data_IF_600623086776
#
_entry.id   IF_600623086776
#
_cell.length_a   1.000
_cell.length_b   1.000
_cell.length_c   1.000
_cell.angle_alpha   90.00
_cell.angle_beta   90.00
_cell.angle_gamma   90.00
#
_symmetry.space_group_name_H-M   'P 1'
#
loop_
_entity.id
_entity.type
_entity.pdbx_description
1 polymer ?
#
# COMPACT_ATOMS: atom_id res chain seq x y z
N UNK A 1 24.03 -22.20 -29.74
CA UNK A 1 23.31 -21.28 -29.52
C UNK A 1 22.77 -20.08 -29.65
N UNK A 2 21.59 -19.93 -30.40
CA UNK A 2 21.08 -18.63 -31.12
C UNK A 2 21.39 -17.61 -30.25
N UNK A 3 21.35 -16.15 -30.93
CA UNK A 3 21.57 -14.52 -30.29
C UNK A 3 19.96 -14.85 -29.24
N UNK A 4 18.72 -15.49 -29.96
CA UNK A 4 17.43 -15.46 -29.08
C UNK A 4 17.50 -16.27 -27.67
N UNK A 5 18.20 -17.65 -27.95
CA UNK A 5 17.97 -18.28 -26.73
C UNK A 5 18.81 -17.72 -25.53
N UNK A 6 20.28 -16.80 -26.09
CA UNK A 6 20.77 -16.03 -24.85
C UNK A 6 19.52 -14.99 -24.35
N UNK A 7 19.01 -14.91 -24.95
CA UNK A 7 17.82 -13.27 -24.45
C UNK A 7 17.07 -13.78 -23.99
N UNK A 8 16.38 -15.27 -23.99
CA UNK A 8 15.41 -16.02 -23.28
C UNK A 8 15.97 -16.58 -21.89
N UNK A 9 17.39 -17.05 -21.94
CA UNK A 9 18.38 -17.53 -20.91
C UNK A 9 18.03 -16.32 -19.92
N UNK A 10 18.37 -14.56 -20.27
CA UNK A 10 18.72 -13.86 -19.59
C UNK A 10 17.50 -13.29 -18.37
N UNK A 11 16.38 -13.44 -19.56
CA UNK A 11 14.68 -13.14 -18.79
C UNK A 11 14.61 -13.90 -17.94
N UNK A 12 15.07 -15.41 -18.35
CA UNK A 12 14.44 -16.79 -16.89
C UNK A 12 15.32 -16.42 -15.98
N UNK A 13 16.36 -15.97 -15.53
CA UNK A 13 16.89 -15.48 -14.54
C UNK A 13 16.31 -14.85 -13.97
N UNK A 14 15.32 -13.79 -14.08
CA UNK A 14 14.42 -13.60 -13.11
C UNK A 14 13.29 -14.73 -12.20
N UNK A 15 13.36 -15.78 -12.92
CA UNK A 15 12.46 -16.52 -12.04
C UNK A 15 13.28 -17.24 -10.70
N UNK A 16 12.68 -17.79 -9.62
CA UNK A 16 13.15 -17.82 -8.55
C UNK A 16 14.34 -19.47 -8.82
N UNK A 17 15.83 -19.39 -8.36
CA UNK A 17 16.47 -20.33 -8.87
C UNK A 17 16.52 -21.91 -8.46
N UNK A 18 15.23 -22.71 -8.10
CA UNK A 18 14.85 -24.10 -8.15
C UNK A 18 13.96 -24.31 -9.02
N UNK A 19 13.05 -23.14 -9.38
CA UNK A 19 11.91 -23.07 -10.71
C UNK A 19 12.77 -23.57 -12.12
N UNK A 20 13.73 -22.51 -12.12
CA UNK A 20 14.83 -22.81 -13.20
C UNK A 20 15.49 -24.07 -13.45
N UNK A 21 16.16 -24.15 -11.93
CA UNK A 21 16.78 -25.46 -12.29
C UNK A 21 15.59 -26.99 -12.56
N UNK A 22 14.07 -26.70 -12.18
CA UNK A 22 13.44 -27.76 -12.61
C UNK A 22 12.82 -27.39 -13.82
N UNK A 23 12.73 -26.30 -14.32
CA UNK A 23 11.71 -26.34 -15.38
C UNK A 23 12.73 -25.00 -16.45
N UNK A 24 13.64 -24.64 -16.16
CA UNK A 24 14.01 -23.88 -16.98
C UNK A 24 14.41 -24.12 -18.95
N UNK A 25 15.06 -24.86 -18.79
CA UNK A 25 15.46 -25.72 -20.05
C UNK A 25 13.79 -26.23 -20.81
N UNK A 26 13.24 -26.77 -20.22
CA UNK A 26 12.04 -27.36 -21.12
C UNK A 26 11.06 -25.60 -21.38
N UNK A 27 11.34 -24.58 -20.43
CA UNK A 27 10.73 -23.23 -21.31
C UNK A 27 11.37 -22.63 -22.12
N UNK A 28 12.65 -23.16 -22.27
CA UNK A 28 13.75 -22.43 -23.22
C UNK A 28 12.91 -23.46 -24.67
N UNK A 29 13.07 -24.20 -24.47
CA UNK A 29 13.14 -24.83 -25.86
C UNK A 29 11.50 -24.69 -26.13
N UNK A 30 10.63 -24.56 -25.73
CA UNK A 30 9.57 -23.98 -25.90
C UNK A 30 9.11 -23.09 -26.52
N UNK A 31 10.00 -21.85 -26.54
CA UNK A 31 9.96 -20.34 -26.58
C UNK A 31 11.24 -20.50 -27.09
N UNK A 32 11.96 -20.91 -27.99
CA UNK A 32 12.81 -20.96 -28.81
C UNK A 32 11.45 -22.06 -30.32
N UNK A 33 11.34 -22.70 -29.83
CA UNK A 33 10.39 -23.45 -30.68
C UNK A 33 9.65 -22.06 -31.58
N UNK A 34 8.70 -21.78 -30.61
CA UNK A 34 7.59 -20.48 -30.80
C UNK A 34 8.18 -19.96 -31.46
N UNK A 35 9.77 -19.21 -31.29
CA UNK A 35 10.18 -17.87 -31.69
C UNK A 35 10.43 -18.33 -33.61
N UNK A 36 10.87 -19.29 -34.07
CA UNK A 36 11.31 -19.43 -35.24
C UNK A 36 12.39 -19.27 -35.80
N UNK A 37 12.29 -18.15 -37.20
CA UNK A 37 13.87 -17.88 -37.15
C UNK A 37 13.63 -16.79 -36.68
N UNK A 38 13.02 -15.60 -35.77
CA UNK A 38 13.46 -14.68 -35.05
C UNK A 38 14.90 -14.51 -34.38
N UNK A 39 15.37 -12.65 -34.12
CA UNK A 39 16.67 -13.02 -33.20
C UNK A 39 16.38 -12.06 -32.17
N UNK A 40 15.05 -11.96 -31.90
CA UNK A 40 14.70 -11.16 -30.85
C UNK A 40 13.46 -11.46 -30.45
N UNK A 41 13.03 -11.26 -28.80
CA UNK A 41 12.03 -11.60 -28.51
C UNK A 41 10.84 -11.03 -28.69
N UNK A 42 9.36 -11.54 -28.98
CA UNK A 42 8.08 -10.35 -29.02
C UNK A 42 8.52 -9.60 -27.50
N UNK A 43 7.80 -8.41 -27.86
CA UNK A 43 7.30 -7.70 -26.75
C UNK A 43 6.03 -8.54 -25.27
N UNK A 44 5.46 -9.53 -26.15
CA UNK A 44 4.58 -10.23 -25.89
C UNK A 44 5.41 -11.37 -24.84
N UNK A 45 5.62 -11.72 -25.34
CA UNK A 45 6.66 -12.86 -24.50
C UNK A 45 7.72 -12.32 -23.62
N UNK A 46 8.42 -11.60 -23.59
CA UNK A 46 8.70 -10.25 -22.73
C UNK A 46 8.08 -10.15 -21.36
N UNK A 47 6.88 -9.47 -21.87
CA UNK A 47 5.80 -9.09 -21.10
C UNK A 47 5.35 -9.97 -20.27
N UNK A 48 5.09 -11.44 -21.25
CA UNK A 48 4.61 -12.90 -20.25
C UNK A 48 5.70 -13.43 -19.00
N UNK A 49 6.90 -13.75 -19.63
CA UNK A 49 7.57 -13.86 -18.77
C UNK A 49 8.14 -12.98 -17.64
N UNK A 50 8.16 -11.74 -17.84
CA UNK A 50 8.30 -11.12 -16.60
C UNK A 50 7.22 -11.11 -16.12
N UNK A 51 5.90 -10.91 -15.92
CA UNK A 51 4.93 -11.17 -15.55
C UNK A 51 4.60 -12.56 -14.15
N UNK A 52 5.16 -13.71 -15.55
CA UNK A 52 5.28 -15.02 -14.91
C UNK A 52 6.74 -15.02 -13.75
N UNK A 53 7.42 -14.80 -14.28
CA UNK A 53 8.45 -15.07 -12.98
C UNK A 53 8.37 -13.91 -12.26
N UNK A 54 7.69 -12.71 -12.05
CA UNK A 54 7.06 -12.28 -10.97
C UNK A 54 6.20 -13.19 -9.87
N UNK A 55 4.65 -13.41 -11.04
CA UNK A 55 3.73 -14.09 -10.35
C UNK A 55 4.18 -15.04 -9.41
N UNK A 56 5.36 -16.20 -9.45
CA UNK A 56 6.29 -17.04 -8.81
C UNK A 56 7.23 -16.48 -7.67
N UNK A 57 7.08 -15.44 -8.06
CA UNK A 57 8.08 -15.30 -6.57
C UNK A 57 7.05 -14.41 -5.27
N UNK A 58 5.85 -13.89 -6.05
CA UNK A 58 4.56 -13.82 -5.51
C UNK A 58 3.94 -15.09 -4.85
N UNK A 59 3.92 -16.16 -5.36
CA UNK A 59 3.32 -16.92 -4.78
C UNK A 59 4.24 -17.68 -3.36
N UNK A 60 5.33 -17.75 -3.97
CA UNK A 60 6.47 -18.30 -2.90
C UNK A 60 6.58 -17.27 -1.78
N UNK A 61 6.04 -16.36 -1.69
CA UNK A 61 6.00 -15.22 -0.63
C UNK A 61 4.72 -15.39 -0.14
N UNK A 62 3.83 -15.42 -0.85
CA UNK A 62 2.71 -16.02 -0.12
C UNK A 62 2.69 -17.37 0.34
N UNK A 63 3.40 -18.40 -0.11
CA UNK A 63 3.10 -19.62 0.43
C UNK A 63 3.45 -19.51 1.72
N UNK A 64 4.59 -18.69 2.59
CA UNK A 64 5.02 -19.03 4.28
C UNK A 64 3.55 -18.70 4.77
N UNK A 65 3.34 -19.39 5.50
CA UNK A 65 1.97 -19.79 6.11
C UNK A 65 1.69 -19.03 7.36
N UNK A 66 1.73 -17.51 7.04
CA UNK A 66 1.01 -16.47 8.18
C UNK A 66 -0.70 -16.34 7.40
N UNK A 67 -1.43 -16.69 8.69
CA UNK A 67 -2.74 -16.46 8.63
C UNK A 67 -3.05 -15.29 8.66
N UNK A 68 -4.03 -15.08 6.93
CA UNK A 68 -4.38 -13.80 6.54
C UNK A 68 -5.21 -12.73 8.14
N UNK A 69 -6.09 -13.55 8.91
CA UNK A 69 -5.94 -12.99 9.99
C UNK A 69 -5.61 -12.14 10.86
N UNK A 70 -4.62 -12.38 10.71
CA UNK A 70 -3.29 -11.94 11.80
C UNK A 70 -2.68 -10.49 10.92
N UNK A 71 -2.38 -10.84 9.54
CA UNK A 71 -1.92 -9.36 9.31
C UNK A 71 -3.22 -8.66 9.40
N UNK A 72 -4.59 -9.02 8.93
CA UNK A 72 -6.00 -7.71 9.10
C UNK A 72 -5.74 -7.24 10.35
N UNK A 73 -5.92 -8.01 11.22
CA UNK A 73 -5.58 -7.90 13.11
C UNK A 73 -4.56 -6.93 13.13
N UNK A 74 -3.87 -6.77 12.65
CA UNK A 74 -2.14 -6.02 13.14
C UNK A 74 -3.30 -4.60 12.14
N UNK A 75 -3.30 -4.52 11.14
CA UNK A 75 -3.83 -3.72 10.13
C UNK A 75 -5.29 -3.06 10.98
N UNK A 76 -6.07 -3.59 11.22
CA UNK A 76 -7.31 -3.20 11.94
C UNK A 76 -6.53 -2.28 13.11
N UNK A 77 -6.06 -2.53 13.93
CA UNK A 77 -5.28 -2.08 14.69
C UNK A 77 -4.63 -0.34 14.62
N UNK A 78 -3.64 -0.55 13.48
CA UNK A 78 -2.57 0.33 13.41
C UNK A 78 -2.88 1.05 12.13
N UNK A 79 -4.33 0.83 11.06
CA UNK A 79 -4.45 1.14 10.40
C UNK A 79 -4.87 3.00 9.94
N UNK A 80 -5.98 2.97 11.25
CA UNK A 80 -6.63 3.95 11.36
C UNK A 80 -5.68 5.54 12.48
N UNK A 81 -4.77 5.46 12.57
CA UNK A 81 -3.34 6.11 13.05
C UNK A 81 -2.17 6.02 11.89
N UNK A 82 -2.06 5.70 11.14
CA UNK A 82 -1.30 5.53 10.17
C UNK A 82 -2.01 6.44 8.87
N UNK A 83 -3.19 6.40 8.21
CA UNK A 83 -4.17 7.29 7.31
C UNK A 83 -4.21 8.66 8.03
N UNK A 84 -4.14 9.09 9.36
CA UNK A 84 -3.84 10.27 9.97
C UNK A 84 -2.73 11.27 9.56
N UNK A 85 -1.69 10.07 8.85
CA UNK A 85 -0.03 10.80 8.26
C UNK A 85 -0.50 11.75 7.07
N UNK A 86 -1.85 11.45 6.51
CA UNK A 86 -2.41 12.25 5.01
C UNK A 86 -2.87 13.88 5.73
N UNK A 87 -3.28 13.74 6.84
CA UNK A 87 -3.47 15.04 7.41
C UNK A 87 -2.81 16.36 7.18
N UNK A 88 -1.29 15.82 6.54
CA UNK A 88 0.10 16.77 6.64
C UNK A 88 -0.77 17.94 6.05
N UNK A 89 -1.33 17.62 4.75
CA UNK A 89 -1.05 18.87 4.10
C UNK A 89 -2.11 20.10 4.42
N UNK A 90 -3.25 19.46 4.90
CA UNK A 90 -4.23 20.14 5.29
C UNK A 90 -4.04 20.84 6.74
N UNK A 91 -2.89 20.58 7.70
CA UNK A 91 -2.35 21.16 8.93
C UNK A 91 -1.59 22.01 8.51
N UNK A 92 -0.66 21.63 7.18
CA UNK A 92 0.14 23.11 6.87
C UNK A 92 -0.31 23.88 6.57
N UNK A 93 -1.69 24.02 5.32
CA UNK A 93 -2.18 24.88 5.35
C UNK A 93 -3.07 25.78 6.46
N UNK A 94 -3.38 25.03 7.52
CA UNK A 94 -3.85 25.26 8.55
C UNK A 94 -2.68 26.53 9.38
N UNK A 95 -1.67 25.90 9.40
CA UNK A 95 -0.34 26.67 9.90
C UNK A 95 0.43 27.56 9.25
N UNK A 96 -0.11 27.65 7.92
CA UNK A 96 0.26 29.04 7.29
C UNK A 96 -0.79 30.25 7.56
N UNK A 97 -1.76 29.57 7.65
CA UNK A 97 -2.91 30.70 7.95
C UNK A 97 -2.86 31.41 9.58
N UNK A 98 -2.39 30.33 10.55
CA UNK A 98 -2.24 30.71 11.54
C UNK A 98 -0.66 32.02 11.58
N UNK A 99 0.14 31.52 10.62
CA UNK A 99 1.35 32.49 10.48
C UNK A 99 1.11 33.51 10.20
N UNK A 100 0.12 33.66 9.41
CA UNK A 100 -0.30 34.46 8.64
C UNK A 100 -1.27 35.92 9.12
N UNK A 101 -1.38 35.34 10.48
CA UNK A 101 -2.73 35.91 11.74
C UNK A 101 -4.05 36.01 10.33
N UNK A 102 -4.12 35.36 9.90
CA UNK A 102 -5.42 35.80 9.17
C UNK A 102 -6.58 34.58 9.17
N UNK A 103 -6.40 33.31 10.06
CA UNK A 103 -6.99 32.27 10.21
C UNK A 103 -8.89 32.44 10.23
N UNK A 104 -8.91 33.68 11.17
CA UNK A 104 -10.56 34.14 10.62
C UNK A 104 -10.81 34.04 9.30
N UNK A 105 -10.37 34.35 8.26
CA UNK A 105 -10.89 35.04 7.03
C UNK A 105 -10.60 33.56 6.15
N UNK A 106 -10.04 32.23 6.92
CA UNK A 106 -9.67 31.33 5.97
C UNK A 106 -10.91 30.53 5.53
N UNK A 107 -11.07 30.73 3.99
CA UNK A 107 -12.09 29.62 3.44
C UNK A 107 -11.96 27.87 3.45
N UNK A 108 -12.25 27.84 4.59
CA UNK A 108 -12.03 26.19 5.34
C UNK A 108 -12.25 25.19 3.95
N UNK A 109 -13.61 24.96 3.38
CA UNK A 109 -14.17 24.23 2.44
C UNK A 109 -13.35 24.73 1.13
N UNK A 110 -12.60 25.44 0.83
CA UNK A 110 -12.08 25.54 -0.19
C UNK A 110 -10.05 25.45 0.03
N UNK A 111 -9.86 25.60 1.10
CA UNK A 111 -8.46 25.35 1.45
C UNK A 111 -8.10 23.59 1.48
N UNK A 112 -9.22 23.56 2.59
CA UNK A 112 -8.94 22.40 3.79
C UNK A 112 -10.05 21.27 3.21
N UNK A 113 -11.09 20.83 2.01
CA UNK A 113 -12.62 20.32 1.95
C UNK A 113 -12.34 18.84 2.89
N UNK A 114 -11.08 18.53 2.46
CA UNK A 114 -10.83 17.02 3.47
C UNK A 114 -10.88 16.95 4.85
N UNK A 115 -10.36 17.96 5.39
CA UNK A 115 -10.47 18.16 6.76
C UNK A 115 -11.21 17.30 7.59
N UNK A 116 -12.73 17.35 7.18
CA UNK A 116 -13.77 16.77 8.00
C UNK A 116 -13.62 15.02 7.67
N UNK A 117 -12.86 14.53 6.77
CA UNK A 117 -12.27 13.29 6.46
C UNK A 117 -11.55 12.61 7.83
N UNK A 118 -10.14 13.73 7.99
CA UNK A 118 -9.07 13.48 9.12
C UNK A 118 -9.99 13.57 10.48
N UNK A 119 -11.05 14.12 10.82
CA UNK A 119 -11.68 14.22 12.05
C UNK A 119 -12.48 13.08 12.24
N UNK A 120 -13.02 12.53 11.09
CA UNK A 120 -13.30 10.91 10.98
C UNK A 120 -12.90 9.80 11.35
N UNK A 121 -11.12 10.34 10.50
CA UNK A 121 -10.58 8.68 10.72
C UNK A 121 -9.84 9.20 12.43
N UNK A 122 -9.45 10.84 12.85
CA UNK A 122 -9.15 10.42 14.41
C UNK A 122 -10.69 9.62 15.06
N UNK A 123 -11.63 10.04 15.13
CA UNK A 123 -12.58 9.39 15.48
C UNK A 123 -12.40 7.50 15.54
N UNK A 124 -12.00 7.51 14.18
CA UNK A 124 -11.94 5.81 14.08
C UNK A 124 -10.65 5.40 15.25
N UNK A 125 -9.65 6.04 14.76
CA UNK A 125 -8.32 5.62 15.59
C UNK A 125 -8.86 5.55 17.04
N UNK A 126 -9.66 6.56 17.81
CA UNK A 126 -10.04 6.73 19.22
C UNK A 126 -10.81 5.32 19.67
N UNK A 127 -11.83 5.10 18.35
CA UNK A 127 -12.91 3.86 18.75
C UNK A 127 -12.26 3.06 18.71
N UNK A 128 -10.97 2.53 17.83
CA UNK A 128 -10.30 1.30 17.88
C UNK A 128 -9.19 0.83 19.37
N UNK A 129 -9.02 1.76 19.96
CA UNK A 129 -8.20 2.14 21.13
C UNK A 129 -9.60 1.55 21.95
N UNK A 130 -10.62 2.28 21.49
CA UNK A 130 -11.95 2.40 23.01
C UNK A 130 -12.66 0.80 22.28
N UNK A 131 -12.00 0.09 21.45
CA UNK A 131 -12.34 -1.29 21.13
C UNK A 131 -13.71 -1.24 20.85
N UNK A 132 -14.09 -0.70 20.08
CA UNK A 132 -15.32 -0.34 19.46
C UNK A 132 -15.64 -0.23 17.96
N UNK A 133 -15.24 -1.83 17.90
CA UNK A 133 -15.26 -2.27 15.84
C UNK A 133 -16.25 -2.01 15.63
N UNK A 134 -17.26 -1.92 15.40
CA UNK A 134 -18.02 -1.52 14.61
C UNK A 134 -18.67 -0.15 14.38
N UNK A 135 -18.24 0.34 15.50
CA UNK A 135 -18.41 2.02 15.26
C UNK A 135 -16.99 2.60 14.35
N UNK A 136 -15.94 1.87 14.60
CA UNK A 136 -14.98 2.21 13.80
C UNK A 136 -14.72 1.66 12.59
N UNK A 137 -15.43 0.16 12.09
CA UNK A 137 -15.50 -0.14 10.70
C UNK A 137 -16.21 0.69 9.83
N UNK A 138 -17.73 1.35 10.24
CA UNK A 138 -18.38 2.18 10.00
C UNK A 138 -17.84 3.57 9.62
N UNK A 139 -17.38 4.01 10.73
CA UNK A 139 -16.64 5.21 10.59
C UNK A 139 -15.38 5.10 9.25
N UNK A 140 -14.44 4.33 9.13
CA UNK A 140 -13.73 3.93 7.90
C UNK A 140 -14.15 3.64 7.13
N UNK A 141 -15.50 2.90 6.67
CA UNK A 141 -16.07 3.13 5.12
C UNK A 141 -16.22 4.58 5.34
N UNK A 142 -16.82 5.37 6.09
CA UNK A 142 -17.45 6.36 5.52
C UNK A 142 -16.49 7.47 5.53
N UNK A 143 -15.46 7.64 6.07
CA UNK A 143 -14.20 8.41 5.98
C UNK A 143 -13.41 7.82 4.63
N UNK A 144 -13.48 6.87 4.09
CA UNK A 144 -12.82 5.94 3.01
C UNK A 144 -13.57 6.68 1.58
N UNK A 145 -15.16 6.59 2.05
CA UNK A 145 -16.06 7.28 0.61
C UNK A 145 -16.09 8.23 1.07
N UNK A 146 -15.56 9.40 1.57
CA UNK A 146 -15.69 10.54 1.68
C UNK A 146 -14.33 11.02 1.22
N UNK A 147 -13.11 10.61 1.19
CA UNK A 147 -11.90 10.97 0.87
C UNK A 147 -12.53 10.40 -0.83
N UNK A 148 -12.55 9.74 -1.33
CA UNK A 148 -13.21 9.61 -2.41
C UNK A 148 -14.33 10.41 -2.98
N UNK A 149 -15.24 11.05 -2.70
CA UNK A 149 -16.08 12.18 -2.67
C UNK A 149 -15.03 13.37 -3.17
N UNK A 150 -13.91 13.88 -2.12
CA UNK A 150 -13.64 15.34 -2.13
C UNK A 150 -12.71 14.77 -3.23
N UNK A 151 -11.69 14.00 -3.53
CA UNK A 151 -11.10 14.10 -4.63
C UNK A 151 -11.80 13.90 -5.91
N UNK A 152 -13.31 13.17 -5.96
CA UNK A 152 -14.08 14.03 -7.08
C UNK A 152 -14.35 14.56 -7.43
N UNK A 153 -14.97 15.53 -6.35
CA UNK A 153 -16.03 16.79 -6.72
C UNK A 153 -15.11 18.27 -6.57
N UNK A 154 -14.24 18.23 -5.71
CA UNK A 154 -13.15 19.59 -5.85
C UNK A 154 -12.64 19.72 -6.92
N UNK A 155 -12.51 20.29 -8.07
CA UNK A 155 -12.65 21.25 -9.36
C UNK A 155 -10.98 21.49 -8.85
N UNK A 156 -10.12 22.06 -7.96
CA UNK A 156 -8.96 22.07 -7.27
C UNK A 156 -8.12 20.50 -7.21
N UNK A 157 -8.56 19.32 -6.64
CA UNK A 157 -8.05 18.84 -6.72
C UNK A 157 -7.72 17.65 -7.56
N UNK A 158 -8.42 17.51 -8.91
CA UNK A 158 -7.98 16.69 -9.68
C UNK A 158 -6.08 16.07 -9.94
N UNK A 159 -5.33 17.18 -9.93
CA UNK A 159 -3.80 16.85 -9.69
C UNK A 159 -3.70 16.61 -8.35
N UNK A 160 -4.05 16.54 -7.35
CA UNK A 160 -3.83 16.03 -5.61
C UNK A 160 -4.81 14.30 -5.20
N UNK A 161 -5.77 14.32 -6.47
CA UNK A 161 -6.15 12.50 -6.44
C UNK A 161 -5.41 11.81 -6.43
N UNK A 162 -4.61 11.83 -7.10
CA UNK A 162 -3.21 11.17 -7.28
C UNK A 162 -1.78 11.17 -5.92
N UNK A 163 -1.59 11.65 -5.64
CA UNK A 163 -1.27 12.00 -4.34
C UNK A 163 -1.72 11.19 -2.90
N UNK A 164 -3.17 11.48 -2.98
CA UNK A 164 -3.59 10.93 -2.09
C UNK A 164 -4.35 9.84 -2.02
N UNK A 165 -4.38 9.00 -3.85
CA UNK A 165 -4.22 7.95 -3.93
C UNK A 165 -4.16 6.36 -2.80
N UNK A 166 -2.56 6.76 -1.88
CA UNK A 166 -1.71 5.82 -1.42
C UNK A 166 -3.29 5.79 -0.08
N UNK A 167 -3.60 6.88 0.06
CA UNK A 167 -4.86 7.38 1.88
C UNK A 167 -5.67 6.85 1.79
N UNK A 168 -6.31 7.02 0.64
CA UNK A 168 -7.75 5.90 -0.01
C UNK A 168 -7.40 4.78 0.13
N UNK A 169 -6.07 4.09 -0.95
CA UNK A 169 -6.01 3.15 -0.53
C UNK A 169 -5.54 1.99 1.07
N UNK A 170 -5.11 2.98 1.54
CA UNK A 170 -4.50 2.73 3.17
C UNK A 170 -5.96 2.48 3.58
N UNK A 171 -6.99 3.62 3.79
CA UNK A 171 -8.20 3.60 4.09
C UNK A 171 -9.15 2.44 3.69
N UNK A 172 -9.26 2.08 2.62
CA UNK A 172 -9.98 1.14 2.21
C UNK A 172 -9.82 -0.48 2.61
N UNK A 173 -8.28 -0.84 3.03
CA UNK A 173 -7.61 -1.21 3.13
C UNK A 173 -8.01 -1.86 4.68
N UNK A 174 -7.81 -0.60 5.44
CA UNK A 174 -8.04 -0.41 7.05
C UNK A 174 -9.60 -0.49 6.93
N UNK A 175 -10.72 0.17 6.42
CA UNK A 175 -11.90 -0.47 6.62
C UNK A 175 -12.04 -1.92 6.57
N UNK A 176 -11.59 -2.70 5.56
CA UNK A 176 -11.88 -3.84 5.04
C UNK A 176 -11.24 -4.67 6.02
N UNK A 177 -9.58 -4.27 6.64
CA UNK A 177 -9.60 -4.92 8.12
C UNK A 177 -10.19 -4.70 9.30
N UNK A 178 -10.70 -3.65 9.51
CA UNK A 178 -11.76 -3.99 10.53
C UNK A 178 -13.27 -4.48 10.42
N UNK A 179 -13.32 -4.51 9.33
CA UNK A 179 -14.86 -5.15 9.22
C UNK A 179 -14.63 -6.93 8.99
N UNK A 180 -13.54 -7.41 8.51
CA UNK A 180 -13.10 -8.95 8.72
C UNK A 180 -11.94 -9.23 9.31
N UNK A 181 -11.58 -8.56 10.13
CA UNK A 181 -10.33 -9.22 10.91
C UNK A 181 -10.95 -9.76 12.36
N UNK A 182 -10.23 -10.65 12.98
CA UNK A 182 -10.61 -10.74 15.00
C UNK A 182 -10.94 -10.01 15.24
N UNK A 183 -10.13 -8.62 14.92
CA UNK A 183 -10.65 -7.31 15.68
C UNK A 183 -9.16 -6.98 15.96
N UNK A 184 -9.47 -5.44 16.98
CA UNK A 184 -7.99 -5.07 17.16
C UNK A 184 -7.46 -5.37 18.54
N UNK A 185 -8.23 -6.15 19.38
CA UNK A 185 -7.69 -6.61 20.74
C UNK A 185 -6.11 -8.07 19.86
N UNK A 186 -6.84 -8.62 19.24
CA UNK A 186 -6.35 -9.75 18.87
C UNK A 186 -5.08 -8.90 17.84
N UNK A 187 -4.69 -7.80 17.00
CA UNK A 187 -3.94 -6.87 16.38
C UNK A 187 -3.01 -6.55 17.62
N UNK A 188 -3.32 -5.78 18.81
CA UNK A 188 -2.39 -5.62 19.69
C UNK A 188 -2.00 -6.79 20.77
N UNK A 189 -2.49 -8.18 20.83
CA UNK A 189 -1.72 -9.40 21.18
C UNK A 189 -0.50 -9.72 20.57
N UNK A 190 -0.62 -9.59 18.92
CA UNK A 190 0.52 -9.83 17.88
C UNK A 190 1.85 -9.17 17.84
N UNK A 191 0.94 -7.68 17.77
CA UNK A 191 1.84 -6.43 17.41
C UNK A 191 2.80 -6.56 19.20
N UNK A 192 2.25 -6.51 19.97
CA UNK A 192 2.87 -6.09 21.66
C UNK A 192 2.43 -5.16 22.58
N UNK A 193 2.81 -4.38 22.88
CA UNK A 193 2.57 -3.38 24.20
C UNK A 193 2.29 -2.14 23.34
N UNK A 194 3.22 -1.46 22.87
CA UNK A 194 3.33 -0.63 22.58
C UNK A 194 3.50 -0.26 20.90
N UNK A 195 2.43 -0.59 20.53
CA UNK A 195 2.50 -0.58 18.46
C UNK A 195 1.85 0.70 18.30
N UNK A 196 1.09 0.89 19.17
CA UNK A 196 -0.68 2.19 18.58
C UNK A 196 0.89 3.29 19.21
N UNK A 197 1.38 3.20 20.11
CA UNK A 197 2.20 4.70 20.96
C UNK A 197 3.16 4.35 20.37
N UNK A 198 3.86 4.03 19.60
CA UNK A 198 4.96 3.81 18.31
C UNK A 198 4.75 4.39 17.26
N UNK A 199 4.11 4.09 16.34
CA UNK A 199 3.15 4.42 15.02
C UNK A 199 2.83 5.88 15.55
N UNK A 200 2.15 5.98 16.93
CA UNK A 200 1.21 7.75 16.98
C UNK A 200 2.47 8.48 17.38
N UNK A 201 3.31 7.95 17.73
CA UNK A 201 4.69 9.09 17.31
C UNK A 201 4.99 9.31 16.58
N UNK A 202 5.30 8.46 15.59
CA UNK A 202 6.07 8.60 13.99
C UNK A 202 5.11 9.18 13.23
N UNK A 203 3.51 8.99 13.61
CA UNK A 203 2.79 9.99 12.47
C UNK A 203 2.94 11.29 12.90
N UNK A 204 2.78 11.60 14.31
CA UNK A 204 2.74 13.15 14.79
C UNK A 204 4.35 13.75 14.43
N UNK A 205 5.85 12.91 14.66
CA UNK A 205 6.93 13.08 13.88
C UNK A 205 6.87 13.93 12.56
N UNK A 206 6.46 12.75 11.93
CA UNK A 206 6.38 12.80 10.53
C UNK A 206 5.43 13.95 9.76
N UNK A 207 4.22 14.27 10.44
CA UNK A 207 3.57 15.65 10.22
C UNK A 207 4.20 16.40 10.63
N UNK A 208 4.92 16.35 11.92
CA UNK A 208 5.82 17.84 12.33
C UNK A 208 6.35 18.47 11.14
N UNK A 209 7.11 17.07 10.50
CA UNK A 209 8.67 17.09 9.91
C UNK A 209 7.75 17.71 8.21
N UNK A 210 6.67 17.25 8.36
CA UNK A 210 5.43 17.62 6.69
C UNK A 210 5.25 18.97 6.73
N UNK A 211 4.81 19.49 8.19
CA UNK A 211 3.93 20.92 7.97
C UNK A 211 5.52 21.75 7.90
N UNK A 212 6.43 21.88 9.17
CA UNK A 212 7.42 22.75 9.34
C UNK A 212 8.65 22.91 8.53
N UNK A 213 8.71 21.59 7.05
CA UNK A 213 9.55 21.55 6.34
C UNK A 213 8.67 21.21 5.05
N UNK A 214 7.64 21.95 4.28
CA UNK A 214 6.91 21.86 3.36
C UNK A 214 7.99 22.20 1.86
N UNK A 215 7.72 21.06 1.34
CA UNK A 215 8.57 21.48 -0.28
C UNK A 215 9.76 21.40 0.13
N UNK A 216 10.25 21.46 0.99
CA UNK A 216 12.16 21.00 1.54
C UNK A 216 12.15 19.26 0.85
N UNK A 217 12.79 18.84 -0.30
CA UNK A 217 12.80 17.47 -0.08
C UNK A 217 13.62 16.55 0.27
N UNK A 218 14.35 17.25 1.85
CA UNK A 218 15.19 17.04 2.39
C UNK A 218 14.06 16.04 3.94
N UNK A 219 13.19 17.05 4.11
CA UNK A 219 11.78 16.99 5.01
C UNK A 219 11.02 16.33 4.75
N UNK A 220 10.46 15.85 3.32
CA UNK A 220 9.86 15.09 2.36
C UNK A 220 10.00 13.51 2.41
N UNK A 221 11.85 13.60 2.22
CA UNK A 221 12.25 12.14 2.33
C UNK A 221 12.70 12.00 3.91
N UNK A 222 12.59 12.71 5.22
CA UNK A 222 12.81 12.72 5.93
C UNK A 222 11.70 11.99 6.57
N UNK A 223 10.34 12.42 6.23
CA UNK A 223 8.72 12.22 6.91
C UNK A 223 8.50 10.88 6.64
N UNK A 224 8.74 10.60 5.23
CA UNK A 224 8.52 9.27 4.38
C UNK A 224 9.42 7.70 5.26
N UNK A 225 10.82 8.13 5.58
CA UNK A 225 11.65 7.40 6.28
C UNK A 225 11.18 7.24 7.88
N UNK A 226 11.00 8.17 8.31
CA UNK A 226 9.96 8.03 10.01
C UNK A 226 8.86 7.35 9.91
N UNK A 227 8.03 7.12 8.84
CA UNK A 227 6.62 6.56 8.64
C UNK A 227 6.61 5.17 8.46
N UNK A 228 8.34 4.64 7.61
CA UNK A 228 8.54 3.24 7.24
C UNK A 228 9.10 2.77 8.50
N UNK A 229 9.89 3.98 9.26
CA UNK A 229 10.68 2.86 10.49
C UNK A 229 8.93 2.51 11.54
N UNK A 230 8.23 4.29 11.57
CA UNK A 230 7.94 3.31 12.57
C UNK A 230 6.65 2.36 12.53
N UNK A 231 6.41 2.57 10.98
CA UNK A 231 5.31 1.40 10.65
C UNK A 231 5.99 -0.06 10.81
N UNK A 232 6.89 -0.03 10.41
CA UNK A 232 7.99 -1.46 10.90
C UNK A 232 8.30 -1.87 12.17
N UNK A 233 8.50 -1.02 12.66
CA UNK A 233 8.35 -1.07 14.48
C UNK A 233 7.36 -1.63 14.64
N UNK A 234 6.47 -0.75 14.71
CA UNK A 234 5.17 -0.59 15.50
C UNK A 234 4.38 -2.04 15.30
N UNK A 235 4.58 -2.25 14.14
CA UNK A 235 4.03 -3.77 13.26
C UNK A 235 4.44 -5.05 13.77
N UNK A 236 5.52 -4.93 14.32
CA UNK A 236 6.34 -6.25 15.27
C UNK A 236 7.83 -6.66 14.00
N UNK A 237 8.62 -6.13 13.61
CA UNK A 237 9.32 -6.65 11.97
C UNK A 237 10.04 -8.14 12.51
N UNK A 238 10.06 -8.25 13.51
CA UNK A 238 10.02 -9.81 14.23
C UNK A 238 9.58 -11.09 13.47
N UNK A 239 8.25 -10.46 13.32
CA UNK A 239 7.30 -11.59 12.90
C UNK A 239 7.14 -11.57 11.41
N UNK A 240 6.64 -12.74 11.16
CA UNK A 240 5.91 -12.36 9.60
C UNK A 240 4.20 -11.83 9.26
N UNK A 241 3.86 -11.99 10.06
CA UNK A 241 2.62 -11.31 9.82
C UNK A 241 2.69 -9.93 10.48
N UNK A 242 3.62 -8.90 10.92
CA UNK A 242 3.89 -7.85 11.39
C UNK A 242 4.89 -7.67 9.87
N UNK A 243 5.81 -7.85 9.31
CA UNK A 243 6.46 -7.72 8.45
C UNK A 243 5.03 -7.10 6.74
N UNK A 244 4.05 -7.97 6.87
CA UNK A 244 3.02 -8.07 5.95
C UNK A 244 2.31 -7.15 6.51
N UNK A 245 1.96 -7.11 7.71
CA UNK A 245 0.54 -5.37 7.64
C UNK A 245 1.73 -4.21 7.98
N UNK A 246 2.74 -4.17 7.93
CA UNK A 246 3.80 -3.01 7.59
C UNK A 246 3.84 -2.52 5.93
N UNK A 247 4.09 -3.61 5.44
CA UNK A 247 3.78 -3.17 3.71
C UNK A 247 2.19 -3.02 3.61
N UNK A 248 1.09 -3.16 4.29
CA UNK A 248 0.16 -2.67 4.00
C UNK A 248 -0.12 -0.98 4.13
N UNK A 249 0.17 -0.98 5.98
CA UNK A 249 0.63 0.72 6.21
C UNK A 249 1.46 1.30 5.26
N UNK A 250 2.45 1.29 4.80
CA UNK A 250 3.51 1.64 3.71
C UNK A 250 2.76 2.00 2.28
N UNK A 251 1.66 1.72 1.92
CA UNK A 251 0.55 1.61 0.72
C UNK A 251 0.59 3.55 0.12
N UNK A 252 0.84 4.27 1.50
CA UNK A 252 0.94 5.25 0.77
C UNK A 252 2.56 6.30 0.47
N UNK A 253 3.53 5.83 1.33
CA UNK A 253 4.60 5.48 0.94
C UNK A 253 5.07 5.20 -0.49
N UNK A 254 4.45 3.81 -1.12
CA UNK A 254 4.73 3.40 -2.09
C UNK A 254 3.79 4.30 -3.35
N UNK A 255 2.92 4.91 -2.85
CA UNK A 255 2.57 5.61 -4.16
C UNK A 255 3.13 7.04 -4.52
N UNK A 256 3.64 7.63 -3.25
CA UNK A 256 4.66 8.51 -3.27
C UNK A 256 5.89 8.59 -3.88
N UNK A 257 6.40 7.41 -3.69
CA UNK A 257 7.51 6.74 -4.59
C UNK A 257 7.23 6.61 -6.11
N UNK A 258 6.23 6.15 -6.52
CA UNK A 258 5.70 6.06 -7.86
C UNK A 258 5.44 7.25 -8.15
N UNK A 259 4.81 8.73 -7.59
CA UNK A 259 4.52 10.00 -8.38
C UNK A 259 6.13 10.57 -8.12
N UNK A 260 6.94 10.70 -7.16
CA UNK A 260 8.00 11.09 -7.31
C UNK A 260 9.18 10.59 -8.74
N UNK A 261 8.79 9.19 -9.06
CA UNK A 261 9.23 8.37 -10.27
C UNK A 261 8.92 8.70 -11.30
N UNK A 262 7.42 9.05 -11.42
CA UNK A 262 6.65 9.57 -12.67
C UNK A 262 7.15 11.03 -12.87
N UNK A 263 7.38 11.96 -11.84
CA UNK A 263 8.12 13.30 -12.33
C UNK A 263 9.02 13.34 -12.65
N UNK A 264 9.77 12.06 -12.93
CA UNK A 264 11.26 12.61 -13.19
C UNK A 264 11.07 12.31 -15.16
N UNK A 265 9.70 12.13 -15.50
CA UNK A 265 9.53 11.51 -16.63
C UNK A 265 8.74 12.57 -17.15
N UNK A 266 9.03 13.83 -17.44
CA UNK A 266 8.72 14.92 -18.28
C UNK A 266 7.46 14.44 -19.69
N UNK A 267 8.15 13.78 -20.18
CA UNK A 267 7.43 13.30 -21.50
C UNK A 267 5.76 12.90 -21.46
N UNK A 268 5.81 12.04 -19.79
CA UNK A 268 4.67 11.37 -19.47
C UNK A 268 3.74 11.89 -18.92
N UNK A 269 2.73 12.21 -20.10
CA UNK A 269 1.27 13.02 -19.37
C UNK A 269 0.28 11.82 -20.09
N UNK A 270 0.20 10.23 -19.02
CA UNK A 270 -0.89 9.14 -19.24
C UNK A 270 -2.39 10.22 -18.98
N UNK A 271 -3.28 9.42 -19.90
CA UNK A 271 -4.54 9.88 -19.10
C UNK A 271 -5.10 9.27 -17.90
N UNK A 272 -6.08 10.14 -17.54
CA UNK A 272 -6.87 10.20 -15.82
C UNK A 272 -6.89 8.25 -15.80
N UNK A 273 -7.08 7.57 -16.51
CA UNK A 273 -7.18 5.98 -16.65
C UNK A 273 -5.91 5.20 -16.32
N UNK A 274 -5.19 5.69 -17.39
CA UNK A 274 -3.76 5.16 -17.24
C UNK A 274 -2.90 5.57 -15.80
N UNK A 275 -3.18 6.72 -15.46
CA UNK A 275 -2.88 7.07 -13.95
C UNK A 275 -3.30 6.79 -12.54
N UNK A 276 -4.54 6.39 -13.11
CA UNK A 276 -5.39 5.43 -11.42
C UNK A 276 -4.73 3.79 -11.49
N UNK A 277 -4.63 3.43 -12.67
CA UNK A 277 -3.74 2.25 -13.06
C UNK A 277 -2.88 2.18 -12.53
N UNK A 278 -1.71 3.09 -12.48
CA UNK A 278 -0.36 3.40 -12.19
C UNK A 278 -0.53 3.61 -10.61
N UNK A 279 -1.34 4.18 -9.89
CA UNK A 279 -1.45 4.52 -9.30
C UNK A 279 -1.78 3.39 -7.63
N UNK A 280 -2.67 3.11 -8.23
CA UNK A 280 -3.59 1.86 -7.57
C UNK A 280 -3.00 0.28 -7.88
N UNK A 281 -2.36 0.38 -9.43
CA UNK A 281 -2.19 -1.38 -9.23
C UNK A 281 -1.14 -1.65 -8.73
N UNK A 282 0.05 -1.11 -8.81
CA UNK A 282 1.33 -1.68 -8.45
C UNK A 282 1.31 -1.75 -6.63
N UNK A 283 0.45 -1.02 -6.27
CA UNK A 283 0.35 -1.28 -4.55
C UNK A 283 -0.17 -2.40 -4.09
N UNK A 284 -1.36 -2.51 -4.87
CA UNK A 284 -2.44 -3.85 -5.20
C UNK A 284 -1.94 -4.89 -5.68
N UNK A 285 -1.28 -4.77 -6.24
CA UNK A 285 -0.19 -6.32 -6.96
C UNK A 285 0.26 -6.46 -5.98
N UNK A 286 1.61 -5.61 -5.64
CA UNK A 286 2.49 -5.60 -4.58
C UNK A 286 1.60 -6.08 -3.10
N UNK A 287 0.08 -5.96 -2.58
CA UNK A 287 -0.38 -6.87 -1.41
C UNK A 287 -0.73 -7.81 -1.89
N UNK A 288 -1.45 -8.18 -2.91
CA UNK A 288 -1.81 -9.29 -3.26
C UNK A 288 -0.96 -10.52 -3.58
N UNK A 289 0.35 -9.59 -4.24
CA UNK A 289 1.65 -10.56 -4.10
C UNK A 289 2.23 -10.85 -3.16
N UNK A 290 2.11 -10.28 -1.88
CA UNK A 290 2.80 -10.98 -0.90
C UNK A 290 1.96 -11.43 0.15
N UNK A 291 0.56 -12.36 -0.42
CA UNK A 291 -0.60 -12.87 0.68
C UNK A 291 -0.57 -12.01 1.27
N UNK A 292 -1.32 -10.23 1.64
CA UNK A 292 -1.72 -9.61 2.57
C UNK A 292 -2.93 -9.61 2.68
N UNK A 293 -4.12 -10.01 1.91
CA UNK A 293 -5.30 -10.00 2.12
C UNK A 293 -5.97 -11.26 1.62
N UNK A 294 -5.00 -12.23 0.63
CA UNK A 294 -6.63 -13.29 0.32
C UNK A 294 -6.85 -14.50 1.01
N UNK A 295 -7.55 -14.57 1.58
CA UNK A 295 -7.85 -15.84 2.48
C UNK A 295 -7.86 -17.52 1.49
N UNK A 296 -6.41 -18.10 2.16
CA UNK A 296 -6.40 -19.12 1.15
C UNK A 296 -7.85 -20.12 1.33
N UNK A 297 -8.41 -20.33 -0.06
CA UNK A 297 -9.43 -21.35 -0.16
C UNK A 297 -8.97 -22.36 0.37
N UNK A 298 -10.16 -23.03 1.72
CA UNK A 298 -9.68 -24.07 2.64
C UNK A 298 -9.75 -25.14 1.48
N UNK A 299 -8.00 -25.82 0.96
CA UNK A 299 -7.82 -26.85 0.35
C UNK A 299 -8.17 -28.23 1.07
N UNK A 300 -9.79 -28.44 1.00
CA UNK A 300 -9.91 -29.48 1.87
C UNK A 300 -8.94 -30.45 1.89
N UNK A 301 -8.60 -30.85 3.02
CA UNK A 301 -7.80 -32.33 3.28
C UNK A 301 -8.61 -33.38 2.60
N UNK A 302 -8.41 -34.17 1.61
CA UNK A 302 -8.76 -35.29 1.17
C UNK A 302 -9.07 -36.43 1.77
N UNK A 303 -8.36 -36.61 3.06
CA UNK A 303 -8.50 -37.84 3.98
C UNK A 303 -9.16 -37.65 5.10
N UNK A 304 -10.40 -36.47 4.88
CA UNK A 304 -11.20 -36.97 6.35
C UNK A 304 -12.40 -37.67 5.75
N UNK A 305 -12.36 -39.18 6.45
CA UNK A 305 -13.45 -40.20 5.89
C UNK A 305 -14.53 -39.45 6.21
N UNK A 306 -16.04 -39.67 5.31
CA UNK A 306 -17.21 -39.81 5.95
C UNK A 306 -17.52 -40.65 7.04
N UNK A 307 -18.01 -40.01 8.33
CA UNK A 307 -18.37 -40.61 9.30
C UNK A 307 -20.31 -40.38 9.83
#
# INVERSE_FOLDING_TARGET
>A
MSELERRYRRLLALYPRDHREQHGEEMIDVLVAAGGDRTRPGWKDVADLVWGAFRLHLRRMVAGGVEPRDVLAIVSLLGPIAVLAGATESLHELAWWVQAGALGGMPVWQQTPDAPMWVVWLAVAVLVVCRQRVAAAVGAWAGTIGLVLVATVSERSWSWAYADSGWVLLGALTAVALTLSPGPVRGRELAGRAPVLVLGAAVVVAVAIGVLGYRETVAEAACLVVLVVGAVVAAGAGSRAGRRAALVLLVPVMTTMIEALLATIDAFRPNDTVTALLFYGPPLVVLLALGGLLPRGVARRPDEPLT
#
